data_IF_773937248100
#
_entry.id   IF_773937248100
#
_cell.length_a   1.000
_cell.length_b   1.000
_cell.length_c   1.000
_cell.angle_alpha   90.00
_cell.angle_beta   90.00
_cell.angle_gamma   90.00
#
_symmetry.space_group_name_H-M   'P 1'
#
loop_
_entity.id
_entity.type
_entity.pdbx_description
1 polymer ?
#
# COMPACT_ATOMS: atom_id res chain seq x y z
N UNK A 1 -11.84 39.05 -1.91
CA UNK A 1 -10.34 38.41 -1.58
C UNK A 1 -10.52 36.65 -0.57
N UNK A 2 -10.89 35.98 -1.45
CA UNK A 2 -11.18 34.61 -1.52
C UNK A 2 -9.81 34.40 -0.38
N UNK A 3 -9.96 33.67 1.14
CA UNK A 3 -9.01 32.93 1.51
C UNK A 3 -9.40 31.70 1.32
N UNK A 4 -8.48 30.98 0.31
CA UNK A 4 -8.41 29.72 0.02
C UNK A 4 -7.79 28.48 1.47
N UNK A 5 -9.00 28.07 2.66
CA UNK A 5 -8.51 27.42 3.12
C UNK A 5 -7.73 26.50 2.78
N UNK A 6 -6.51 25.70 3.14
CA UNK A 6 -6.11 24.51 2.56
C UNK A 6 -6.41 23.35 3.39
N UNK A 7 -7.24 22.83 2.97
CA UNK A 7 -8.01 22.04 3.82
C UNK A 7 -6.88 20.51 3.96
N UNK A 8 -6.64 20.08 5.23
CA UNK A 8 -6.07 18.93 5.30
C UNK A 8 -6.44 17.84 4.33
N UNK A 9 -5.01 17.51 3.38
CA UNK A 9 -5.87 16.58 2.34
C UNK A 9 -5.06 15.25 3.64
N UNK A 10 -6.54 14.83 3.44
CA UNK A 10 -6.41 13.19 4.18
C UNK A 10 -5.79 12.07 3.12
N UNK A 11 -4.79 12.11 3.57
CA UNK A 11 -3.98 11.05 2.65
C UNK A 11 -4.00 9.73 3.33
N UNK A 12 -4.62 9.08 1.97
CA UNK A 12 -4.40 7.65 2.49
C UNK A 12 -3.55 6.36 3.10
N UNK A 13 -3.34 5.62 3.97
CA UNK A 13 -2.62 4.53 4.15
C UNK A 13 -1.44 4.58 3.66
N UNK A 14 -1.57 3.94 2.46
CA UNK A 14 -0.75 3.40 1.15
C UNK A 14 0.10 4.67 0.45
N UNK A 15 -0.60 5.81 0.76
CA UNK A 15 0.35 6.98 0.02
C UNK A 15 1.26 7.30 0.83
N UNK A 16 1.14 7.31 1.82
CA UNK A 16 2.19 7.90 3.03
C UNK A 16 2.90 6.58 3.22
N UNK A 17 2.30 5.80 2.76
CA UNK A 17 3.95 4.51 2.39
C UNK A 17 4.77 4.58 1.71
N UNK A 18 4.01 4.84 0.39
CA UNK A 18 5.08 5.00 -0.79
C UNK A 18 5.95 6.51 -1.26
N UNK A 19 5.35 7.28 -0.22
CA UNK A 19 6.14 8.83 0.28
C UNK A 19 7.27 8.25 0.90
N UNK A 20 6.94 7.56 2.16
CA UNK A 20 8.73 7.32 2.87
C UNK A 20 9.32 6.26 1.61
N UNK A 21 8.84 5.37 1.44
CA UNK A 21 9.70 4.73 0.37
C UNK A 21 10.36 5.82 -0.65
N UNK A 22 9.75 6.43 -1.06
CA UNK A 22 10.66 7.34 -2.28
C UNK A 22 11.65 7.89 -1.48
N UNK A 23 11.42 8.79 -0.42
CA UNK A 23 11.79 9.40 0.48
C UNK A 23 13.57 8.82 0.71
N UNK A 24 13.44 7.59 1.17
CA UNK A 24 14.14 6.92 1.93
C UNK A 24 15.42 6.06 0.64
N UNK A 25 14.81 5.85 -0.88
CA UNK A 25 15.73 5.71 -1.97
C UNK A 25 16.38 7.02 -2.57
N UNK A 26 15.56 8.51 -2.39
CA UNK A 26 16.34 9.27 -2.69
C UNK A 26 17.60 9.96 -2.12
N UNK A 27 17.47 9.64 -0.61
CA UNK A 27 18.44 9.32 0.57
C UNK A 27 19.88 8.25 0.34
N UNK A 28 19.16 7.79 -0.20
CA UNK A 28 20.25 6.55 -1.24
C UNK A 28 20.27 5.70 0.19
N UNK A 29 19.68 5.33 1.12
CA UNK A 29 19.23 4.13 2.11
C UNK A 29 20.06 2.93 1.53
N UNK A 30 21.11 2.39 2.81
CA UNK A 30 21.42 1.41 2.35
C UNK A 30 20.60 0.01 1.63
N UNK A 31 19.22 0.13 2.15
CA UNK A 31 18.38 -1.06 2.20
C UNK A 31 16.64 -0.53 2.66
N UNK A 32 15.91 -0.61 1.79
CA UNK A 32 14.19 -0.55 1.95
C UNK A 32 14.02 -1.70 1.38
N UNK A 33 12.54 -1.52 2.23
CA UNK A 33 11.82 -3.11 1.72
C UNK A 33 10.27 -2.46 1.64
N UNK A 34 9.46 -2.77 0.36
CA UNK A 34 8.26 -2.96 0.47
C UNK A 34 7.02 -4.19 0.82
N UNK A 35 6.54 -4.08 2.06
CA UNK A 35 5.71 -5.16 2.07
C UNK A 35 4.51 -4.76 1.74
N UNK A 36 4.02 -6.08 0.79
CA UNK A 36 2.34 -5.87 0.66
C UNK A 36 1.85 -7.00 1.39
N UNK A 37 0.04 -7.30 1.74
CA UNK A 37 -0.70 -7.98 2.08
C UNK A 37 -1.14 -8.32 0.66
N UNK A 38 -0.05 -9.93 0.50
CA UNK A 38 -0.89 -9.99 -0.97
C UNK A 38 -1.67 -10.88 -0.73
N UNK A 39 -2.26 -11.57 0.17
CA UNK A 39 -3.52 -12.45 0.11
C UNK A 39 -3.82 -12.42 2.04
N UNK A 40 -4.88 -12.44 2.07
CA UNK A 40 -5.20 -12.87 3.28
C UNK A 40 -6.72 -14.10 3.58
N UNK A 41 -6.82 -14.51 4.45
CA UNK A 41 -7.80 -15.54 4.67
C UNK A 41 -8.49 -15.92 5.95
N UNK A 42 -9.53 -15.81 6.21
CA UNK A 42 -10.04 -15.41 7.93
C UNK A 42 -10.67 -14.12 8.09
N UNK A 43 -10.14 -13.78 9.38
CA UNK A 43 -10.41 -12.50 9.78
C UNK A 43 -9.00 -12.12 9.58
N UNK A 44 -8.97 -11.21 9.00
CA UNK A 44 -7.31 -10.50 8.74
C UNK A 44 -7.51 -8.91 9.10
N UNK A 45 -6.90 -8.19 10.14
CA UNK A 45 -7.04 -6.72 10.68
C UNK A 45 -6.92 -5.87 9.07
N UNK A 46 -6.21 -5.83 8.32
CA UNK A 46 -6.05 -5.44 7.19
C UNK A 46 -5.97 -6.12 5.40
N UNK A 47 -6.77 -5.76 5.01
CA UNK A 47 -7.15 -5.90 3.85
C UNK A 47 -5.82 -6.52 2.73
N UNK A 48 -6.08 -7.40 1.80
CA UNK A 48 -4.95 -7.49 0.67
C UNK A 48 -4.54 -6.15 -0.04
N UNK A 49 -3.69 -5.71 -0.39
CA UNK A 49 -3.44 -4.66 -1.00
C UNK A 49 -2.37 -3.45 0.65
N UNK A 50 -2.61 -3.83 1.48
CA UNK A 50 -2.00 -2.78 2.85
C UNK A 50 -1.04 -3.11 2.44
N UNK A 51 -0.15 -1.91 2.55
CA UNK A 51 1.22 -1.70 2.55
C UNK A 51 2.05 -1.46 3.83
N UNK A 52 3.28 -1.62 3.96
CA UNK A 52 4.56 -1.01 5.08
C UNK A 52 5.50 -1.42 3.97
N UNK A 53 6.27 -0.30 4.48
CA UNK A 53 7.86 -0.22 4.08
C UNK A 53 8.74 -0.06 4.99
N UNK A 54 9.97 -0.75 4.98
CA UNK A 54 10.90 -0.31 6.63
C UNK A 54 12.46 -0.44 5.69
N UNK A 55 13.02 0.33 6.52
CA UNK A 55 14.68 0.78 6.09
C UNK A 55 15.70 -0.13 6.90
N UNK A 56 16.94 -0.49 6.53
CA UNK A 56 17.96 -0.66 7.65
C UNK A 56 18.19 -0.41 8.79
N UNK A 57 17.92 0.80 8.91
CA UNK A 57 17.61 1.53 10.13
C UNK A 57 16.07 0.93 11.27
N UNK A 58 15.49 0.28 10.96
CA UNK A 58 14.07 -0.23 11.40
C UNK A 58 13.18 0.52 11.76
N UNK A 59 13.33 1.75 10.43
CA UNK A 59 12.19 2.97 10.89
C UNK A 59 10.99 2.08 10.00
N UNK A 60 9.61 2.44 10.21
CA UNK A 60 8.77 1.82 9.46
C UNK A 60 7.56 2.73 9.17
N UNK A 61 6.62 2.55 8.09
CA UNK A 61 5.46 3.56 8.14
C UNK A 61 4.10 2.75 7.03
N UNK A 62 3.41 2.49 7.73
CA UNK A 62 2.51 1.68 7.33
C UNK A 62 1.89 0.91 8.53
N UNK A 63 1.44 -0.27 7.62
CA UNK A 63 0.69 -0.92 8.69
C UNK A 63 0.51 -2.77 7.93
N UNK A 64 0.38 -3.86 8.19
CA UNK A 64 0.04 -5.31 7.55
C UNK A 64 -0.96 -6.02 8.31
N UNK A 65 -1.16 -5.97 10.19
CA UNK A 65 -1.23 -6.35 10.64
C UNK A 65 -1.83 -5.89 11.87
N UNK A 66 -1.24 -4.75 12.45
CA UNK A 66 -1.56 -3.90 13.73
C UNK A 66 -0.64 -4.49 14.67
N UNK A 67 0.79 -5.12 14.30
CA UNK A 67 1.99 -5.17 15.27
C UNK A 67 2.81 -6.21 15.24
N UNK A 68 1.38 -7.26 15.39
CA UNK A 68 2.63 -8.75 15.77
C UNK A 68 3.70 -9.29 14.11
N UNK A 69 2.73 -8.84 12.92
CA UNK A 69 3.69 -9.45 11.69
C UNK A 69 4.58 -8.24 11.84
N UNK A 70 4.31 -6.82 11.93
CA UNK A 70 5.16 -5.85 11.76
C UNK A 70 6.86 -6.59 12.61
N UNK A 71 6.33 -6.72 13.54
CA UNK A 71 7.58 -7.11 15.02
C UNK A 71 8.74 -8.30 14.54
N UNK A 72 7.27 -9.50 13.85
CA UNK A 72 8.03 -10.35 13.37
C UNK A 72 9.35 -9.70 12.01
N UNK A 73 8.84 -9.12 11.01
CA UNK A 73 9.19 -8.72 9.83
C UNK A 73 10.66 -7.90 10.54
N UNK A 74 10.48 -6.61 11.69
CA UNK A 74 11.22 -6.70 12.10
C UNK A 74 12.63 -7.45 12.92
N UNK A 75 12.16 -8.66 13.31
CA UNK A 75 13.10 -9.36 13.61
C UNK A 75 14.04 -10.01 12.31
N UNK A 76 13.03 -10.15 11.04
CA UNK A 76 13.74 -11.26 10.34
C UNK A 76 14.78 -9.60 9.55
N UNK A 77 14.54 -8.31 9.74
CA UNK A 77 15.59 -7.62 9.41
C UNK A 77 16.72 -7.03 10.30
N UNK A 78 16.72 -7.27 11.33
CA UNK A 78 18.42 -7.23 12.36
C UNK A 78 18.26 -8.73 12.19
N UNK A 79 17.96 -10.28 11.78
CA UNK A 79 18.65 -11.41 11.53
C UNK A 79 19.29 -11.37 10.53
N UNK A 80 19.11 -10.26 9.50
CA UNK A 80 19.35 -10.08 7.60
C UNK A 80 18.88 -11.44 7.01
N UNK A 81 17.44 -11.50 7.54
CA UNK A 81 16.72 -12.78 7.17
C UNK A 81 15.65 -12.38 6.24
N UNK A 82 15.54 -10.87 5.30
CA UNK A 82 15.20 -10.74 4.79
C UNK A 82 15.53 -10.67 3.22
N UNK A 83 14.97 -10.68 2.34
CA UNK A 83 15.70 -10.51 0.69
C UNK A 83 16.46 -9.69 0.21
N UNK A 84 18.14 -9.63 0.10
CA UNK A 84 18.85 -9.14 -0.36
C UNK A 84 18.67 -8.38 -1.64
N UNK A 85 17.87 -8.56 -2.48
CA UNK A 85 17.56 -8.72 -3.69
C UNK A 85 16.20 -9.50 -4.48
N UNK A 86 15.33 -8.62 -5.27
CA UNK A 86 14.14 -9.38 -5.83
C UNK A 86 13.21 -9.44 -4.62
N UNK A 87 12.25 -10.05 -4.92
CA UNK A 87 10.73 -10.18 -3.69
C UNK A 87 10.76 -11.88 -3.47
N UNK A 88 10.03 -11.75 -2.10
CA UNK A 88 9.63 -12.92 -1.43
C UNK A 88 8.30 -13.13 -0.53
N UNK A 89 7.74 -13.93 -0.75
CA UNK A 89 6.40 -14.33 -0.11
C UNK A 89 7.01 -14.28 0.64
N UNK A 90 6.26 -13.98 1.95
CA UNK A 90 6.23 -14.61 3.52
C UNK A 90 4.59 -15.22 3.84
N UNK A 91 4.79 -16.33 4.09
CA UNK A 91 3.62 -17.02 4.64
C UNK A 91 3.59 -16.21 6.39
N UNK A 92 2.79 -16.36 7.09
CA UNK A 92 2.33 -15.97 8.02
C UNK A 92 0.47 -16.70 8.66
N UNK A 93 0.62 -17.37 9.71
CA UNK A 93 -0.21 -17.93 10.45
C UNK A 93 -0.87 -19.41 9.99
N UNK A 94 0.69 -19.88 9.44
CA UNK A 94 0.69 -21.21 8.69
C UNK A 94 0.74 -22.41 10.01
N UNK A 95 0.90 -22.40 11.04
CA UNK A 95 0.84 -23.26 12.27
C UNK A 95 0.22 -22.32 13.30
N UNK A 96 -0.33 -23.37 14.40
CA UNK A 96 -0.96 -23.17 15.41
C UNK A 96 0.35 -22.43 16.65
N UNK A 97 0.92 -22.46 16.72
CA UNK A 97 2.41 -21.82 17.80
C UNK A 97 2.53 -20.72 16.82
N UNK A 98 2.65 -20.66 15.58
CA UNK A 98 3.22 -19.39 14.91
C UNK A 98 1.90 -18.00 15.29
N UNK A 99 0.36 -18.62 15.16
CA UNK A 99 -0.48 -18.07 15.40
C UNK A 99 -0.35 -17.46 16.98
N UNK A 100 -0.22 -18.50 17.83
CA UNK A 100 0.00 -17.82 19.13
C UNK A 100 0.97 -17.05 19.42
N UNK A 101 2.13 -17.18 18.88
CA UNK A 101 2.76 -16.54 19.01
C UNK A 101 2.65 -14.61 18.28
N UNK A 102 2.06 -15.07 17.19
CA UNK A 102 1.91 -13.73 16.65
C UNK A 102 0.46 -13.17 17.01
N UNK A 103 0.01 -13.53 17.82
CA UNK A 103 -1.31 -13.01 18.27
C UNK A 103 -2.50 -13.05 17.42
N UNK A 104 -2.47 -13.97 16.16
CA UNK A 104 -3.43 -14.17 15.56
C UNK A 104 -4.75 -15.05 15.92
N UNK A 105 -5.73 -14.62 16.82
CA UNK A 105 -6.78 -15.66 17.44
C UNK A 105 -7.69 -16.42 16.97
N UNK A 106 -7.75 -15.65 15.05
CA UNK A 106 -8.87 -16.06 14.61
C UNK A 106 -8.73 -17.32 13.66
N UNK A 107 -7.26 -17.84 13.69
CA UNK A 107 -6.40 -18.56 12.65
C UNK A 107 -6.31 -18.25 11.32
N UNK A 108 -6.35 -16.74 11.00
CA UNK A 108 -6.11 -15.61 10.02
C UNK A 108 -5.02 -16.55 9.22
N UNK A 109 -5.03 -16.35 8.03
CA UNK A 109 -3.72 -16.68 7.28
C UNK A 109 -3.19 -15.43 6.18
N UNK A 110 -2.20 -15.15 6.15
CA UNK A 110 -1.65 -14.03 5.92
C UNK A 110 -0.40 -13.96 4.88
N UNK A 111 -0.61 -13.60 3.77
CA UNK A 111 1.06 -13.74 2.28
C UNK A 111 1.12 -12.35 2.37
N UNK A 112 2.36 -12.11 2.60
CA UNK A 112 3.14 -10.83 2.54
C UNK A 112 4.35 -10.61 1.76
N UNK A 113 4.13 -9.83 0.59
CA UNK A 113 5.50 -9.90 -0.10
C UNK A 113 6.28 -8.82 0.18
N UNK A 114 7.14 -9.75 0.62
CA UNK A 114 8.46 -8.45 0.57
C UNK A 114 9.61 -8.06 -0.54
N UNK A 115 9.33 -7.29 -0.87
CA UNK A 115 10.21 -6.92 -1.55
C UNK A 115 11.72 -5.69 -1.72
N UNK A 116 12.44 -5.99 -2.20
CA UNK A 116 13.52 -5.40 -2.00
C UNK A 116 13.95 -4.17 -2.95
N UNK A 117 13.82 -2.80 -2.82
CA UNK A 117 13.82 -1.47 -3.46
C UNK A 117 14.71 -1.19 -3.49
N UNK A 118 15.34 -0.83 -4.92
CA UNK A 118 16.88 -0.10 -5.32
C UNK A 118 16.85 1.05 -5.98
N UNK A 119 17.50 2.10 -5.28
CA UNK A 119 17.55 3.41 -6.03
C UNK A 119 17.87 3.47 -7.28
N UNK A 120 17.08 4.68 -8.46
CA UNK A 120 17.37 4.28 -9.35
C UNK A 120 16.96 3.77 -10.43
N UNK A 121 15.80 2.71 -9.93
CA UNK A 121 15.06 1.30 -10.12
C UNK A 121 13.77 1.65 -10.18
N UNK A 122 13.65 2.03 -8.78
CA UNK A 122 11.93 1.91 -8.34
C UNK A 122 11.44 3.12 -8.44
N UNK A 123 12.40 4.18 -8.33
CA UNK A 123 11.93 5.74 -7.46
C UNK A 123 10.91 5.96 -8.79
N UNK A 124 10.84 6.03 -10.05
CA UNK A 124 10.31 5.88 -11.32
C UNK A 124 8.66 5.48 -11.29
N UNK A 125 8.77 3.99 -10.81
CA UNK A 125 6.78 3.81 -10.42
C UNK A 125 6.49 4.23 -8.95
N UNK A 126 7.47 4.68 -8.40
CA UNK A 126 6.87 5.42 -6.98
C UNK A 126 6.13 6.74 -7.21
N UNK A 127 6.92 7.70 -7.81
CA UNK A 127 6.64 8.79 -8.01
C UNK A 127 5.59 8.46 -8.84
N UNK A 128 5.44 8.08 -9.94
CA UNK A 128 4.39 7.51 -11.25
C UNK A 128 3.09 7.26 -9.93
N UNK A 129 2.98 6.08 -8.89
CA UNK A 129 1.89 6.30 -8.33
C UNK A 129 1.33 7.06 -7.43
N UNK A 130 2.69 7.98 -7.33
CA UNK A 130 1.47 8.82 -6.23
C UNK A 130 1.61 10.27 -6.85
N UNK A 131 2.00 10.55 -8.19
CA UNK A 131 0.86 11.22 -9.35
C UNK A 131 -0.20 10.99 -9.73
N UNK A 132 -0.31 9.61 -9.55
CA UNK A 132 -1.33 9.24 -10.08
C UNK A 132 -2.63 9.24 -8.85
N UNK A 133 -2.14 8.98 -7.23
CA UNK A 133 -3.07 9.16 -6.53
C UNK A 133 -3.29 10.54 -6.11
N UNK A 134 -2.44 11.97 -6.63
CA UNK A 134 -2.57 12.78 -6.63
C UNK A 134 -3.63 13.23 -7.63
N UNK A 135 -4.00 12.90 -8.57
CA UNK A 135 -4.58 13.39 -9.67
C UNK A 135 -5.93 12.17 -9.75
N UNK A 136 -5.78 11.40 -8.82
CA UNK A 136 -7.25 10.64 -8.28
C UNK A 136 -7.70 9.70 -9.81
N UNK A 137 -6.18 9.51 -10.30
CA UNK A 137 -6.03 8.28 -11.27
C UNK A 137 -5.65 6.89 -10.81
N UNK A 138 -6.23 6.01 -11.96
CA UNK A 138 -5.35 4.40 -11.53
C UNK A 138 -4.20 4.32 -12.28
N UNK A 139 -3.02 3.69 -11.79
CA UNK A 139 -1.93 3.30 -12.44
C UNK A 139 -2.06 2.04 -11.43
N UNK A 140 -1.68 0.40 -12.38
CA UNK A 140 -1.51 -0.62 -11.96
C UNK A 140 0.28 -0.76 -12.23
N UNK A 141 0.44 -1.60 -10.91
CA UNK A 141 2.04 -2.14 -10.72
C UNK A 141 1.67 -3.65 -10.94
N UNK A 142 3.13 -4.00 -11.54
CA UNK A 142 3.05 -5.88 -11.38
C UNK A 142 4.28 -5.91 -11.00
N UNK A 143 4.42 -6.64 -10.23
CA UNK A 143 5.92 -6.97 -9.51
C UNK A 143 6.19 -8.36 -9.81
N UNK A 144 7.28 -8.83 -10.12
CA UNK A 144 7.67 -10.31 -10.59
C UNK A 144 8.02 -10.34 -9.12
N UNK A 145 7.88 -11.50 -9.06
CA UNK A 145 8.47 -12.28 -7.61
C UNK A 145 9.76 -12.96 -7.35
N UNK A 146 9.74 -13.09 -8.71
CA UNK A 146 11.57 -14.01 -8.73
C UNK A 146 13.00 -12.49 -8.68
N UNK A 147 12.22 -11.51 -9.34
CA UNK A 147 13.63 -10.52 -9.90
C UNK A 147 12.80 -9.20 -8.93
N UNK A 148 11.82 -8.86 -8.63
CA UNK A 148 11.59 -7.82 -7.52
C UNK A 148 11.54 -6.53 -8.51
N UNK A 149 11.40 -6.82 -10.16
CA UNK A 149 11.26 -5.89 -10.67
C UNK A 149 9.49 -5.63 -10.85
N UNK A 150 9.39 -3.93 -10.79
CA UNK A 150 8.20 -3.71 -10.76
C UNK A 150 8.30 -2.91 -12.16
N UNK A 151 7.01 -3.41 -12.90
CA UNK A 151 6.37 -2.37 -14.40
C UNK A 151 4.95 -2.01 -14.12
N UNK A 152 5.11 -1.28 -14.70
CA UNK A 152 3.45 -0.05 -14.23
C UNK A 152 3.25 0.58 -15.48
N UNK A 153 1.68 0.61 -15.37
CA UNK A 153 1.30 1.53 -16.55
C UNK A 153 -0.28 2.05 -15.96
N UNK A 154 -0.43 3.13 -16.62
CA UNK A 154 -2.10 3.67 -16.26
C UNK A 154 -3.28 2.78 -16.65
N UNK A 155 -4.00 3.02 -16.15
CA UNK A 155 -5.62 2.07 -16.28
C UNK A 155 -6.95 2.61 -15.67
N UNK A 156 -7.61 2.71 -16.84
CA UNK A 156 -8.61 3.18 -17.06
C UNK A 156 -9.66 3.05 -14.84
N UNK A 157 -9.50 2.11 -14.36
CA UNK A 157 -10.20 1.44 -13.87
C UNK A 157 -9.49 1.04 -12.68
N UNK A 158 -10.06 0.89 -11.12
CA UNK A 158 -9.25 0.22 -9.79
C UNK A 158 -9.78 -1.42 -10.19
N UNK A 159 -8.35 -2.21 -10.21
CA UNK A 159 -8.84 -3.71 -9.86
C UNK A 159 -7.99 -3.81 -9.02
N UNK A 160 -8.64 -5.61 -8.53
CA UNK A 160 -8.56 -6.15 -7.51
C UNK A 160 -6.82 -6.66 -7.52
N UNK A 161 -6.63 -6.47 -6.26
CA UNK A 161 -4.68 -7.04 -6.15
C UNK A 161 -5.33 -8.73 -6.78
N UNK A 162 -4.33 -8.69 -7.25
CA UNK A 162 -4.61 -10.24 -8.13
C UNK A 162 -3.03 -10.83 -7.57
N UNK A 163 -2.59 -12.10 -7.17
CA UNK A 163 -1.91 -12.50 -6.57
C UNK A 163 -1.73 -14.38 -7.53
N UNK A 164 -0.88 -13.81 -8.61
CA UNK A 164 -0.18 -14.89 -9.56
C UNK A 164 0.86 -15.56 -9.18
N UNK A 165 1.54 -16.85 -10.15
CA UNK A 165 2.18 -17.94 -9.50
C UNK A 165 4.01 -17.15 -9.31
N UNK A 166 3.49 -15.93 -10.15
CA UNK A 166 4.90 -15.54 -10.41
C UNK A 166 4.99 -14.02 -10.57
N UNK A 167 4.05 -13.19 -10.13
CA UNK A 167 3.39 -11.88 -10.36
C UNK A 167 2.76 -11.77 -9.12
N UNK A 168 2.61 -10.16 -8.67
CA UNK A 168 1.83 -9.68 -7.81
C UNK A 168 1.16 -8.10 -8.74
N UNK A 169 -0.61 -8.56 -8.93
CA UNK A 169 -0.86 -7.26 -9.52
C UNK A 169 -1.50 -6.43 -9.16
N UNK A 170 -1.32 -5.19 -8.80
CA UNK A 170 -1.94 -4.05 -7.90
C UNK A 170 -2.24 -3.08 -8.02
N UNK A 171 -3.59 -2.50 -8.35
CA UNK A 171 -3.63 -1.28 -8.68
C UNK A 171 -3.96 -0.12 -7.00
N UNK A 172 -3.00 1.09 -7.57
CA UNK A 172 -3.38 2.14 -7.12
C UNK A 172 -4.15 3.24 -7.55
N UNK A 173 -5.19 4.16 -6.98
CA UNK A 173 -5.86 4.83 -6.64
C UNK A 173 -7.42 4.77 -6.29
N UNK A 174 -8.35 6.02 -6.89
CA UNK A 174 -9.49 5.43 -6.39
C UNK A 174 -10.42 3.99 -6.60
N UNK A 175 -10.68 3.30 -5.46
CA UNK A 175 -11.67 2.22 -5.69
C UNK A 175 -13.00 2.14 -6.14
N UNK A 176 -13.43 2.92 -6.05
CA UNK A 176 -15.03 3.37 -6.26
C UNK A 176 -15.29 5.19 -6.42
N UNK A 177 -16.06 5.07 -7.31
CA UNK A 177 -16.36 6.33 -7.71
C UNK A 177 -18.31 6.56 -6.85
N UNK A 178 -17.79 8.08 -6.66
CA UNK A 178 -19.34 8.58 -5.90
C UNK A 178 -20.15 9.33 -7.01
N UNK A 179 -21.02 9.34 -7.26
CA UNK A 179 -22.02 10.18 -7.95
C UNK A 179 -22.83 11.56 -6.76
N UNK A 180 -22.50 12.33 -6.99
CA UNK A 180 -23.15 13.41 -5.87
C UNK A 180 -24.32 14.38 -7.16
N UNK A 181 -25.67 14.50 -6.83
CA UNK A 181 -26.37 15.07 -7.60
C UNK A 181 -27.18 16.41 -7.06
N UNK A 182 -26.94 17.23 -7.41
CA UNK A 182 -26.90 18.58 -6.44
C UNK A 182 -25.57 19.30 -5.59
N UNK A 183 -25.50 20.49 -5.72
CA UNK A 183 -23.81 20.95 -5.03
C UNK A 183 -24.57 22.04 -4.13
N UNK A 184 -25.62 21.11 -3.21
CA UNK A 184 -25.93 21.59 -1.90
C UNK A 184 -24.74 21.58 -0.93
N UNK A 185 -25.14 22.24 0.57
CA UNK A 185 -24.26 22.10 1.98
C UNK A 185 -23.74 20.67 2.18
N UNK A 186 -25.03 19.93 2.15
CA UNK A 186 -24.83 18.48 2.38
C UNK A 186 -23.97 18.03 1.16
N UNK A 187 -24.45 17.90 -0.10
CA UNK A 187 -23.04 17.26 -1.14
C UNK A 187 -21.77 17.95 -0.85
N UNK A 188 -21.43 19.12 -0.50
CA UNK A 188 -20.42 19.42 0.15
C UNK A 188 -19.31 18.52 0.99
N UNK A 189 -20.10 18.20 2.32
CA UNK A 189 -19.89 17.85 3.23
C UNK A 189 -19.60 16.01 3.01
N UNK A 190 -20.66 15.54 2.16
CA UNK A 190 -20.36 14.33 1.72
C UNK A 190 -19.33 13.80 0.62
N UNK A 191 -19.12 14.67 -0.28
CA UNK A 191 -17.47 14.93 -0.94
C UNK A 191 -16.83 15.06 0.18
N UNK A 192 -16.39 15.44 0.95
CA UNK A 192 -15.52 15.63 2.05
C UNK A 192 -14.94 14.45 2.30
N UNK A 193 -16.42 13.81 3.15
CA UNK A 193 -15.92 12.36 3.68
C UNK A 193 -15.66 11.30 2.50
N UNK A 194 -16.50 11.19 1.34
CA UNK A 194 -16.09 10.52 0.34
C UNK A 194 -14.27 10.34 -0.07
N UNK A 195 -14.00 12.22 -0.23
CA UNK A 195 -12.74 12.07 -0.38
C UNK A 195 -11.30 11.38 0.09
N UNK A 196 -11.65 11.58 1.39
CA UNK A 196 -11.48 10.89 3.20
C UNK A 196 -11.14 9.69 2.89
N UNK A 197 -11.98 9.06 2.17
CA UNK A 197 -12.45 7.50 2.13
C UNK A 197 -11.82 6.54 0.69
N UNK A 198 -11.21 7.74 0.24
CA UNK A 198 -10.74 7.68 -1.30
C UNK A 198 -11.62 7.23 -2.31
N UNK A 199 -12.39 7.70 -2.51
CA UNK A 199 -13.84 7.77 -3.87
C UNK A 199 -13.60 8.68 -4.00
N UNK A 200 -13.72 8.37 -5.54
CA UNK A 200 -13.35 9.38 -6.77
C UNK A 200 -15.01 10.18 -7.05
N UNK A 201 -14.87 11.29 -6.51
CA UNK A 201 -16.20 11.52 -6.36
C UNK A 201 -16.48 12.78 -7.41
N UNK A 202 -17.96 12.84 -8.23
CA UNK A 202 -18.43 14.02 -9.42
C UNK A 202 -19.32 14.10 -8.95
N UNK A 203 -19.44 15.84 -8.67
CA UNK A 203 -20.81 16.25 -8.30
C UNK A 203 -21.22 17.17 -9.70
N UNK A 204 -22.12 16.65 -9.72
CA UNK A 204 -23.09 17.10 -11.26
C UNK A 204 -24.20 17.76 -10.57
N UNK A 205 -24.44 19.50 -10.97
CA UNK A 205 -25.49 20.32 -10.59
C UNK A 205 -26.14 20.78 -11.67
N UNK A 206 -27.36 20.29 -11.98
CA UNK A 206 -28.42 20.05 -13.30
C UNK A 206 -29.18 21.63 -13.14
#
# INVERSE_FOLDING_TARGET
>A
ASRRQRGVAVQSANQAVLEAALAWLQRRETAVWLCTVAAAQGSSPRPPGSLLVCNAQGEQVGSLSGGCIEEDLMQRLRSAALPVAGAELVPYGVTAEQNERLGLPCGGRLQVLVQRLQPNRDEAWLEAALTALAERRCLQRRVSIPTGITQWSPVANHGQLQLLEAELVQTFGPQMRMLLVGAGQLSQSLAELALAMDYDVLVVDP
#
